data_IF_717666052685
#
_entry.id   IF_717666052685
#
_cell.length_a   1.000
_cell.length_b   1.000
_cell.length_c   1.000
_cell.angle_alpha   90.00
_cell.angle_beta   90.00
_cell.angle_gamma   90.00
#
_symmetry.space_group_name_H-M   'P 1'
#
loop_
_entity.id
_entity.type
_entity.pdbx_description
1 polymer ?
#
# COMPACT_ATOMS: atom_id res chain seq x y z
N UNK A 1 -16.74 -4.73 -23.01
CA UNK A 1 -15.42 -5.70 -23.86
C UNK A 1 -14.15 -5.26 -23.34
N UNK A 2 -13.68 -4.15 -22.69
CA UNK A 2 -12.73 -3.10 -22.14
C UNK A 2 -12.11 -3.67 -21.03
N UNK A 3 -13.18 -4.18 -19.72
CA UNK A 3 -12.66 -4.46 -18.16
C UNK A 3 -12.19 -5.79 -18.42
N UNK A 4 -12.37 -6.96 -19.81
CA UNK A 4 -11.52 -7.87 -19.70
C UNK A 4 -10.61 -8.04 -20.11
N UNK A 5 -9.66 -7.04 -20.86
CA UNK A 5 -8.32 -6.84 -21.59
C UNK A 5 -7.52 -6.22 -20.46
N UNK A 6 -8.31 -5.00 -19.06
CA UNK A 6 -8.00 -4.43 -18.17
C UNK A 6 -7.53 -5.61 -17.13
N UNK A 7 -7.97 -6.59 -16.76
CA UNK A 7 -7.97 -7.22 -16.15
C UNK A 7 -7.16 -8.41 -16.55
N UNK A 8 -6.89 -9.02 -18.00
CA UNK A 8 -5.94 -9.97 -18.24
C UNK A 8 -4.04 -8.98 -18.52
N UNK A 9 -4.31 -7.50 -19.20
CA UNK A 9 -3.03 -6.40 -19.14
C UNK A 9 -2.33 -6.36 -17.49
N UNK A 10 -3.43 -6.24 -16.68
CA UNK A 10 -2.69 -6.55 -14.99
C UNK A 10 -2.01 -7.82 -14.81
N UNK A 11 -3.39 -8.45 -15.18
CA UNK A 11 -2.10 -10.21 -14.88
C UNK A 11 -0.95 -10.15 -15.92
N UNK A 12 -0.89 -9.48 -16.96
CA UNK A 12 0.76 -9.55 -17.92
C UNK A 12 1.85 -9.08 -17.17
N UNK A 13 1.47 -7.69 -16.53
CA UNK A 13 2.90 -7.13 -16.00
C UNK A 13 2.99 -8.07 -15.15
N UNK A 14 1.93 -8.98 -14.26
CA UNK A 14 1.77 -9.68 -12.80
C UNK A 14 3.04 -10.68 -13.08
N UNK A 15 2.90 -11.63 -13.96
CA UNK A 15 3.79 -12.91 -14.50
C UNK A 15 4.96 -12.79 -14.63
N UNK A 16 5.11 -11.17 -15.44
CA UNK A 16 6.82 -11.10 -15.35
C UNK A 16 7.57 -10.67 -14.20
N UNK A 17 6.11 -10.96 -12.82
CA UNK A 17 6.95 -9.96 -11.83
C UNK A 17 6.84 -11.52 -10.76
N UNK A 18 6.56 -12.54 -11.05
CA UNK A 18 6.52 -13.51 -10.07
C UNK A 18 8.24 -14.29 -10.00
N UNK A 19 9.12 -14.06 -10.72
CA UNK A 19 10.70 -14.40 -11.02
C UNK A 19 11.21 -14.09 -9.74
N UNK A 20 10.99 -12.83 -9.04
CA UNK A 20 11.87 -11.95 -8.46
C UNK A 20 11.70 -11.50 -7.02
N UNK A 21 10.24 -11.95 -6.19
CA UNK A 21 10.15 -11.95 -5.20
C UNK A 21 10.85 -12.71 -4.10
N UNK A 22 12.16 -12.34 -3.60
CA UNK A 22 12.28 -12.40 -2.48
C UNK A 22 11.76 -11.55 -1.70
N UNK A 23 10.80 -12.42 -0.71
CA UNK A 23 10.26 -11.71 0.95
C UNK A 23 11.54 -11.50 1.64
N UNK A 24 11.83 -10.11 1.00
CA UNK A 24 12.93 -9.41 2.46
C UNK A 24 11.74 -8.58 3.55
N UNK A 25 11.35 -9.38 4.29
CA UNK A 25 10.13 -9.03 5.53
C UNK A 25 11.46 -7.66 6.07
N UNK A 26 10.74 -6.66 5.49
CA UNK A 26 11.87 -5.11 5.30
C UNK A 26 11.18 -4.85 7.25
N UNK A 27 12.47 -5.04 8.11
CA UNK A 27 12.17 -4.72 9.22
C UNK A 27 12.37 -2.93 9.03
N UNK A 28 11.10 -2.29 9.16
CA UNK A 28 10.86 -1.02 9.09
C UNK A 28 11.85 -0.11 10.77
N UNK A 29 12.98 -0.27 10.32
CA UNK A 29 14.07 0.94 10.60
C UNK A 29 13.03 2.00 10.62
N UNK A 30 12.76 2.48 12.48
CA UNK A 30 13.04 4.14 12.61
C UNK A 30 13.34 4.43 11.67
N UNK A 31 12.63 5.88 11.12
CA UNK A 31 13.04 7.38 10.32
C UNK A 31 13.98 8.02 10.89
N UNK A 32 14.74 8.74 9.91
CA UNK A 32 16.08 9.52 10.63
C UNK A 32 15.94 10.59 10.37
N UNK A 33 16.55 11.58 10.67
CA UNK A 33 17.13 13.03 9.97
C UNK A 33 18.34 13.07 9.55
N UNK A 34 18.85 13.66 8.35
CA UNK A 34 19.84 13.81 7.78
C UNK A 34 19.93 14.88 7.27
N UNK A 35 21.13 15.18 7.67
CA UNK A 35 21.21 17.09 7.09
C UNK A 35 22.50 17.02 5.75
N UNK A 36 22.28 17.93 5.02
CA UNK A 36 23.30 17.71 3.58
C UNK A 36 23.80 18.97 3.81
N UNK A 37 25.05 19.14 4.03
CA UNK A 37 25.93 20.34 3.88
C UNK A 37 26.32 21.15 2.36
N UNK A 38 26.35 22.09 2.12
CA UNK A 38 26.97 22.64 1.05
C UNK A 38 27.79 23.38 1.27
N UNK A 39 28.65 24.13 0.33
CA UNK A 39 29.40 25.79 0.34
C UNK A 39 28.24 26.93 1.00
N UNK A 40 27.31 26.87 0.62
CA UNK A 40 26.03 27.93 0.68
C UNK A 40 24.41 27.58 1.82
N UNK A 41 24.75 26.13 2.02
CA UNK A 41 23.30 25.82 2.99
C UNK A 41 23.41 24.24 3.07
N UNK A 42 22.88 24.19 4.78
CA UNK A 42 22.46 22.94 5.01
C UNK A 42 20.86 22.86 4.56
N UNK A 43 20.69 21.34 4.14
CA UNK A 43 19.38 20.89 4.29
C UNK A 43 19.06 20.06 4.87
N UNK A 44 17.81 20.02 5.89
CA UNK A 44 17.53 18.90 6.51
C UNK A 44 16.87 18.10 5.90
N UNK A 45 16.53 16.44 6.07
CA UNK A 45 15.61 14.85 4.95
C UNK A 45 15.84 14.44 6.66
N UNK A 46 14.59 14.12 6.00
CA UNK A 46 13.95 12.70 6.64
C UNK A 46 14.27 11.57 5.98
N UNK A 47 15.10 10.45 6.25
CA UNK A 47 15.29 9.22 5.56
C UNK A 47 14.84 7.96 6.17
N UNK A 48 14.37 7.20 5.67
CA UNK A 48 14.54 5.67 5.86
C UNK A 48 15.50 4.80 5.29
N UNK A 49 15.99 4.16 6.47
CA UNK A 49 17.15 3.10 6.23
C UNK A 49 16.45 1.75 5.88
N UNK A 50 17.24 0.93 4.76
CA UNK A 50 16.79 0.07 4.21
C UNK A 50 18.00 -1.04 4.07
N UNK A 51 17.70 -2.45 3.29
CA UNK A 51 18.47 -3.02 3.21
C UNK A 51 18.04 -3.24 1.83
N UNK A 52 19.21 -3.24 1.03
CA UNK A 52 19.06 -3.32 -0.76
C UNK A 52 19.13 -4.65 -1.32
N UNK A 53 19.35 -5.32 -2.26
CA UNK A 53 19.16 -6.78 -2.76
C UNK A 53 20.68 -7.52 -2.33
N UNK A 54 21.33 -6.24 -2.41
CA UNK A 54 22.71 -6.76 -2.32
C UNK A 54 23.17 -7.40 -1.06
N UNK A 55 22.39 -6.62 -0.29
CA UNK A 55 22.70 -6.69 1.40
C UNK A 55 22.92 -5.48 2.01
N UNK A 56 23.14 -4.24 1.35
CA UNK A 56 23.79 -3.16 1.58
C UNK A 56 22.93 -2.01 2.30
N UNK A 57 23.10 -2.00 3.18
CA UNK A 57 22.51 -1.10 4.22
C UNK A 57 22.54 0.34 3.11
N UNK A 58 21.29 0.81 2.98
CA UNK A 58 21.42 2.06 2.04
C UNK A 58 20.08 2.99 2.30
N UNK A 59 19.82 4.33 2.04
CA UNK A 59 18.70 5.27 2.60
C UNK A 59 18.12 6.04 1.66
N UNK A 60 16.82 6.25 1.49
CA UNK A 60 15.90 6.83 0.38
C UNK A 60 15.33 8.24 1.15
N UNK A 61 15.51 8.79 0.70
CA UNK A 61 14.44 10.10 0.89
C UNK A 61 13.16 10.08 1.09
N UNK A 62 12.43 10.33 2.61
CA UNK A 62 10.72 10.15 2.49
C UNK A 62 10.72 11.54 1.93
N UNK A 63 10.82 12.62 2.95
CA UNK A 63 10.28 13.99 3.04
C UNK A 63 11.63 15.02 3.01
N UNK A 64 11.44 16.17 2.11
CA UNK A 64 13.01 17.49 2.57
C UNK A 64 11.93 18.35 3.55
N UNK A 65 12.61 18.49 4.82
CA UNK A 65 12.00 19.72 5.79
C UNK A 65 12.42 21.35 5.14
N UNK A 66 13.62 21.10 4.64
CA UNK A 66 13.95 22.83 4.31
C UNK A 66 15.24 23.05 4.56
N UNK A 67 15.89 23.88 4.07
CA UNK A 67 17.28 24.83 4.50
C UNK A 67 17.54 25.18 5.66
N UNK A 68 18.72 25.19 6.14
CA UNK A 68 18.93 25.84 8.07
C UNK A 68 17.86 27.39 8.04
N UNK A 69 18.28 27.97 6.92
CA UNK A 69 17.67 29.67 7.12
C UNK A 69 16.64 29.72 7.11
N UNK A 70 15.76 28.69 6.28
CA UNK A 70 14.62 28.73 6.26
C UNK A 70 13.77 28.68 7.71
N UNK A 71 14.14 27.42 8.19
CA UNK A 71 13.94 26.59 9.28
C UNK A 71 14.19 27.14 10.44
N UNK A 72 15.31 28.42 10.62
CA UNK A 72 15.84 29.11 12.15
C UNK A 72 14.63 30.26 11.96
N UNK A 73 13.92 30.94 10.92
CA UNK A 73 12.85 32.01 11.39
C UNK A 73 11.59 30.98 11.24
N UNK A 74 11.07 30.04 10.88
CA UNK A 74 10.36 29.44 11.51
C UNK A 74 10.34 28.31 12.77
N UNK A 75 11.13 27.77 13.64
CA UNK A 75 11.64 26.71 14.20
C UNK A 75 12.59 27.20 15.38
N UNK A 76 13.04 28.19 15.58
CA UNK A 76 14.00 28.90 16.50
C UNK A 76 15.20 29.27 15.98
N UNK A 77 15.85 30.41 16.95
CA UNK A 77 17.55 31.36 16.75
C UNK A 77 18.27 30.15 16.63
N UNK A 78 18.15 28.75 17.42
CA UNK A 78 19.55 28.08 17.36
C UNK A 78 19.38 27.14 16.10
N UNK A 79 20.25 26.52 15.70
CA UNK A 79 20.50 24.87 15.00
C UNK A 79 20.44 23.75 15.76
N UNK A 80 20.15 23.98 16.97
CA UNK A 80 19.81 22.47 18.07
C UNK A 80 17.78 22.98 18.06
N UNK A 81 17.91 24.12 18.12
CA UNK A 81 16.30 24.07 18.14
C UNK A 81 15.70 23.17 16.42
N UNK A 82 16.19 23.36 15.32
CA UNK A 82 15.79 23.11 14.24
C UNK A 82 15.61 21.78 14.44
N UNK A 83 16.95 21.37 14.85
CA UNK A 83 17.60 19.46 15.38
C UNK A 83 16.09 18.91 15.56
N UNK A 84 16.04 19.79 16.93
CA UNK A 84 15.24 18.80 17.82
C UNK A 84 13.53 18.69 16.87
N UNK A 85 13.24 20.45 16.47
CA UNK A 85 12.10 20.09 15.69
C UNK A 85 11.78 19.35 14.14
N UNK A 86 12.96 18.79 13.62
CA UNK A 86 13.19 17.83 12.81
C UNK A 86 13.19 16.39 13.24
N UNK A 87 13.73 16.52 14.66
CA UNK A 87 13.29 15.15 14.97
C UNK A 87 11.95 14.31 15.28
N UNK A 88 11.04 15.93 16.12
CA UNK A 88 9.96 15.49 15.99
C UNK A 88 9.26 15.30 15.18
N UNK A 89 9.78 15.89 13.57
CA UNK A 89 8.82 15.53 12.67
C UNK A 89 9.21 14.02 12.44
N UNK A 90 10.33 13.37 12.48
CA UNK A 90 10.74 12.32 12.59
C UNK A 90 10.31 11.00 12.73
N UNK A 91 10.04 11.64 14.06
CA UNK A 91 9.10 10.91 14.76
C UNK A 91 7.33 10.89 14.90
N UNK A 92 6.92 12.03 14.20
CA UNK A 92 5.20 11.90 14.33
C UNK A 92 5.54 10.95 12.21
N UNK A 93 6.64 11.58 11.41
CA UNK A 93 6.39 10.20 10.60
C UNK A 93 6.59 8.80 10.40
N UNK A 94 7.32 8.59 11.53
CA UNK A 94 7.53 6.84 11.80
C UNK A 94 6.12 6.81 12.88
N UNK A 95 5.59 7.26 13.28
CA UNK A 95 4.26 7.19 13.90
C UNK A 95 3.39 6.81 12.93
N UNK A 96 2.91 7.79 11.81
CA UNK A 96 1.95 7.89 11.11
C UNK A 96 2.13 6.74 10.18
N UNK A 97 3.59 6.29 9.90
CA UNK A 97 4.04 5.12 8.92
C UNK A 97 3.82 3.57 9.66
N UNK A 98 4.23 3.60 11.38
CA UNK A 98 3.28 2.48 11.93
C UNK A 98 1.91 2.02 11.75
N UNK A 99 1.54 3.18 12.06
CA UNK A 99 -0.55 3.19 12.29
C UNK A 99 -0.63 2.62 11.30
N UNK A 100 -0.33 2.97 9.83
CA UNK A 100 -0.73 3.01 8.43
C UNK A 100 -0.41 1.36 8.62
N UNK A 101 1.03 0.36 8.77
CA UNK A 101 1.33 -0.16 9.21
C UNK A 101 0.33 -1.24 9.66
N UNK A 102 0.29 -0.80 10.99
CA UNK A 102 -0.80 -1.88 11.78
C UNK A 102 -2.35 -1.79 11.01
N UNK A 103 -2.98 -0.82 10.54
CA UNK A 103 -4.08 -0.59 10.17
C UNK A 103 -3.82 -1.66 8.68
N UNK A 104 -3.19 -2.51 8.51
CA UNK A 104 -2.55 -3.81 7.32
C UNK A 104 -2.25 -4.99 8.56
N UNK A 105 -2.55 -5.06 9.56
CA UNK A 105 -2.24 -5.84 10.11
C UNK A 105 -4.20 -6.69 10.57
N UNK A 106 -4.33 -7.72 10.59
CA UNK A 106 -5.38 -8.59 10.51
C UNK A 106 -5.87 -9.59 11.69
N UNK A 107 -5.81 -8.86 13.03
CA UNK A 107 -5.75 -9.29 14.11
C UNK A 107 -6.75 -10.72 14.37
N UNK A 108 -6.58 -12.22 14.46
CA UNK A 108 -6.89 -13.43 14.61
C UNK A 108 -7.32 -13.93 16.14
N UNK A 109 -7.88 -13.84 16.63
CA UNK A 109 -8.55 -14.32 17.94
C UNK A 109 -8.63 -15.36 18.01
N UNK A 110 -7.58 -16.17 19.16
CA UNK A 110 -7.73 -17.54 19.09
C UNK A 110 -8.25 -18.00 20.53
N UNK A 111 -8.93 -18.58 21.24
CA UNK A 111 -10.15 -18.74 22.27
C UNK A 111 -9.70 -20.36 22.37
N UNK A 112 -8.65 -21.11 22.92
CA UNK A 112 -8.65 -22.40 22.64
C UNK A 112 -9.53 -23.55 24.25
N UNK A 113 -10.50 -22.60 24.46
CA UNK A 113 -11.29 -23.25 25.29
C UNK A 113 -13.12 -22.93 24.90
N UNK A 114 -12.95 -22.45 23.31
CA UNK A 114 -14.09 -21.87 23.29
C UNK A 114 -14.45 -23.35 22.33
N UNK A 115 -15.83 -24.24 22.65
CA UNK A 115 -16.65 -25.16 21.93
C UNK A 115 -17.21 -24.43 20.31
N UNK A 116 -16.72 -24.88 19.50
CA UNK A 116 -17.18 -24.59 18.24
C UNK A 116 -18.82 -25.05 17.89
N UNK A 117 -19.30 -24.30 17.34
CA UNK A 117 -20.59 -24.00 17.30
C UNK A 117 -20.70 -25.20 15.80
N UNK A 118 -21.89 -25.83 15.54
CA UNK A 118 -22.31 -26.79 14.35
C UNK A 118 -22.43 -25.70 13.21
N UNK A 119 -21.72 -25.87 12.26
CA UNK A 119 -21.55 -25.46 10.95
C UNK A 119 -20.63 -23.81 10.66
N UNK A 120 -19.89 -24.02 11.72
CA UNK A 120 -19.11 -22.56 11.85
C UNK A 120 -18.06 -22.96 10.98
N UNK A 121 -17.79 -21.79 9.82
CA UNK A 121 -16.92 -21.66 9.04
C UNK A 121 -15.49 -21.54 9.54
N UNK A 122 -14.72 -22.32 9.35
CA UNK A 122 -13.54 -22.64 9.62
C UNK A 122 -11.99 -22.32 8.60
N UNK A 123 -12.16 -22.92 7.42
CA UNK A 123 -11.79 -22.62 6.10
C UNK A 123 -11.94 -20.98 5.65
N UNK A 124 -10.41 -20.61 6.07
CA UNK A 124 -10.19 -19.32 5.57
C UNK A 124 -9.18 -19.43 4.26
N UNK A 125 -9.09 -18.89 3.42
CA UNK A 125 -8.03 -18.64 2.34
C UNK A 125 -7.09 -17.80 2.36
N UNK A 126 -5.95 -18.15 3.18
CA UNK A 126 -4.97 -16.54 3.78
C UNK A 126 -4.38 -16.53 2.44
N UNK A 127 -3.93 -17.53 1.03
CA UNK A 127 -3.17 -16.46 0.31
C UNK A 127 -3.27 -15.44 -0.45
N UNK A 128 -4.19 -14.67 -0.65
CA UNK A 128 -4.34 -13.27 -0.47
C UNK A 128 -3.63 -12.18 -0.16
N UNK A 129 -3.39 -12.74 1.26
CA UNK A 129 -2.46 -11.81 2.23
C UNK A 129 -1.15 -11.42 1.79
N UNK A 130 -0.95 -12.24 0.79
CA UNK A 130 0.37 -11.84 0.26
C UNK A 130 0.23 -10.87 -1.14
N UNK A 131 -0.96 -11.13 -1.44
CA UNK A 131 -0.91 -10.21 -2.68
C UNK A 131 -1.97 -9.03 -1.85
N UNK A 132 -2.27 -8.58 -1.09
CA UNK A 132 -2.80 -7.54 0.22
C UNK A 132 -1.63 -6.51 0.05
N UNK A 133 -0.15 -7.74 0.23
CA UNK A 133 0.76 -6.26 0.57
C UNK A 133 1.21 -6.14 -0.31
N UNK A 134 1.71 -6.36 -1.30
CA UNK A 134 1.82 -6.30 -2.66
C UNK A 134 0.71 -5.27 -3.52
N UNK A 135 -0.89 -5.33 -3.19
CA UNK A 135 -1.61 -4.11 -3.54
C UNK A 135 -1.24 -2.87 -2.88
N UNK A 136 -1.12 -2.79 -1.74
CA UNK A 136 -0.86 -1.87 -1.11
C UNK A 136 1.08 -0.87 -1.43
N UNK A 137 1.72 -2.10 -1.42
CA UNK A 137 3.03 -1.90 -1.84
C UNK A 137 3.12 -0.68 -3.27
N UNK A 138 2.42 -1.03 -4.31
CA UNK A 138 1.86 -0.36 -5.32
C UNK A 138 0.85 0.16 -5.71
N UNK A 139 0.68 1.24 -4.10
CA UNK A 139 -0.56 2.09 -3.52
C UNK A 139 -1.94 1.97 -4.99
N UNK A 140 -2.29 1.32 -4.92
CA UNK A 140 -3.08 0.89 -6.04
C UNK A 140 -4.82 1.42 -4.53
N UNK A 141 -4.55 0.99 -3.35
CA UNK A 141 -5.57 2.15 -2.33
C UNK A 141 -5.40 3.55 -2.68
N UNK A 142 -4.52 4.05 -3.19
CA UNK A 142 -4.08 5.87 -3.11
C UNK A 142 -4.98 5.73 -4.41
N UNK A 143 -4.90 4.43 -5.52
CA UNK A 143 -5.35 5.28 -6.60
C UNK A 143 -6.94 4.92 -6.59
N UNK A 144 -7.54 3.99 -5.58
CA UNK A 144 -8.98 4.19 -5.61
C UNK A 144 -9.64 5.62 -4.52
N UNK A 145 -8.51 6.04 -3.59
CA UNK A 145 -8.80 7.27 -3.06
C UNK A 145 -8.91 8.48 -4.37
N UNK A 146 -8.03 8.75 -5.36
CA UNK A 146 -8.33 9.58 -6.18
C UNK A 146 -9.24 9.45 -7.09
N UNK A 147 -10.16 8.01 -7.15
CA UNK A 147 -11.01 7.89 -7.93
C UNK A 147 -12.48 8.28 -7.30
N UNK A 148 -12.32 7.77 -5.93
CA UNK A 148 -13.70 8.37 -5.16
C UNK A 148 -13.54 9.71 -4.79
N UNK A 149 -12.62 10.30 -5.41
CA UNK A 149 -12.71 11.85 -4.90
C UNK A 149 -13.33 12.72 -6.33
N UNK A 150 -13.28 11.83 -7.54
CA UNK A 150 -13.87 12.11 -8.28
C UNK A 150 -15.28 11.78 -9.04
N UNK A 151 -15.76 10.08 -8.33
CA UNK A 151 -16.91 9.64 -8.87
C UNK A 151 -17.67 10.03 -7.57
N UNK A 152 -19.38 9.90 -7.58
CA UNK A 152 -19.73 9.79 -6.18
C UNK A 152 -20.21 8.19 -5.68
N UNK A 153 -20.07 7.63 -5.19
CA UNK A 153 -20.78 6.23 -5.14
C UNK A 153 -20.70 6.05 -3.63
N UNK A 154 -21.28 4.74 -2.99
CA UNK A 154 -21.65 4.44 -1.95
C UNK A 154 -20.76 3.18 -1.74
N UNK A 155 -20.37 2.29 -2.11
CA UNK A 155 -19.71 1.48 -2.20
C UNK A 155 -18.16 1.69 -1.78
N UNK A 156 -17.22 0.46 -1.48
CA UNK A 156 -15.79 0.20 -1.25
C UNK A 156 -15.23 0.02 -2.57
N UNK A 157 -15.21 0.96 -3.59
CA UNK A 157 -14.27 0.51 -4.63
C UNK A 157 -12.99 0.21 -4.20
N UNK A 158 -11.93 0.30 -3.37
CA UNK A 158 -10.54 -0.26 -2.59
C UNK A 158 -10.87 -1.91 -2.83
N UNK A 159 -11.92 -2.13 -1.68
CA UNK A 159 -12.19 -3.69 -1.20
C UNK A 159 -12.62 -4.22 -2.71
N UNK A 160 -13.66 -4.06 -3.19
CA UNK A 160 -13.73 -4.63 -4.64
C UNK A 160 -12.80 -4.87 -5.30
N UNK A 161 -11.72 -3.62 -6.02
CA UNK A 161 -10.90 -3.85 -6.46
C UNK A 161 -9.50 -5.05 -6.26
N UNK A 162 -9.39 -4.76 -4.74
CA UNK A 162 -8.65 -5.75 -4.43
C UNK A 162 -9.37 -7.25 -4.23
N UNK A 163 -10.05 -7.34 -4.15
CA UNK A 163 -10.97 -8.92 -3.79
C UNK A 163 -10.70 -8.99 -5.49
N UNK A 164 -11.17 -8.46 -6.44
CA UNK A 164 -10.91 -8.84 -7.82
C UNK A 164 -9.95 -9.47 -8.10
N UNK A 165 -8.69 -8.51 -8.11
CA UNK A 165 -7.10 -8.91 -8.21
C UNK A 165 -6.68 -10.28 -7.53
N UNK A 166 -7.03 -10.41 -6.46
CA UNK A 166 -6.79 -11.34 -5.67
C UNK A 166 -7.70 -13.04 -6.18
N UNK A 167 -8.49 -12.81 -5.96
CA UNK A 167 -9.64 -13.99 -6.76
C UNK A 167 -9.34 -14.20 -7.84
N UNK A 168 -8.89 -13.09 -9.17
CA UNK A 168 -8.23 -13.31 -9.87
C UNK A 168 -7.04 -14.27 -10.27
N UNK A 169 -6.39 -14.11 -9.46
CA UNK A 169 -4.60 -14.71 -9.01
C UNK A 169 -5.22 -16.00 -8.45
N UNK A 170 -6.07 -15.84 -7.56
CA UNK A 170 -5.76 -17.06 -6.84
C UNK A 170 -6.56 -18.40 -7.18
N UNK A 171 -7.95 -18.19 -7.80
CA UNK A 171 -8.68 -19.03 -8.60
C UNK A 171 -9.52 -18.07 -9.55
N UNK A 172 -8.94 -17.58 -10.53
CA UNK A 172 -9.73 -17.58 -11.83
C UNK A 172 -11.11 -18.02 -12.37
N UNK A 173 -12.14 -17.25 -12.45
CA UNK A 173 -13.45 -17.08 -12.71
C UNK A 173 -14.78 -16.16 -13.05
N UNK A 174 -15.43 -16.38 -13.28
CA UNK A 174 -16.59 -15.45 -13.33
C UNK A 174 -16.47 -14.03 -12.13
N UNK A 175 -17.14 -13.45 -12.13
CA UNK A 175 -17.26 -12.10 -11.54
C UNK A 175 -18.19 -12.59 -10.26
N UNK A 176 -19.48 -13.10 -10.44
CA UNK A 176 -20.19 -13.86 -9.22
C UNK A 176 -18.88 -15.27 -8.76
N UNK A 177 -18.88 -15.97 -8.95
CA UNK A 177 -17.36 -16.74 -8.72
C UNK A 177 -16.30 -16.00 -7.31
N UNK A 178 -16.07 -15.12 -8.16
CA UNK A 178 -15.27 -14.11 -7.46
C UNK A 178 -15.30 -13.56 -6.29
N UNK A 179 -16.82 -13.59 -6.24
CA UNK A 179 -17.38 -12.62 -5.42
C UNK A 179 -18.09 -13.89 -4.05
N UNK A 180 -18.23 -15.24 -4.58
CA UNK A 180 -17.93 -16.39 -3.73
C UNK A 180 -17.10 -16.92 -2.93
N UNK A 181 -15.68 -16.78 -4.32
CA UNK A 181 -14.39 -17.08 -3.49
C UNK A 181 -14.01 -15.75 -2.09
N UNK A 182 -14.09 -14.11 -2.51
CA UNK A 182 -14.17 -13.52 -1.55
C UNK A 182 -14.87 -13.83 -0.24
N UNK A 183 -15.53 -13.81 -0.06
CA UNK A 183 -16.31 -14.48 1.15
C UNK A 183 -15.25 -15.67 1.88
N UNK A 184 -14.53 -16.25 1.35
CA UNK A 184 -13.71 -17.37 2.14
C UNK A 184 -12.57 -16.39 2.81
N UNK A 185 -12.27 -15.58 2.06
CA UNK A 185 -11.03 -14.49 3.09
C UNK A 185 -11.76 -14.19 4.22
N UNK A 186 -9.98 -13.99 5.09
CA UNK A 186 -10.16 -13.53 6.67
C UNK A 186 -11.12 -12.42 6.40
N UNK A 187 -10.84 -11.28 5.66
CA UNK A 187 -11.80 -9.85 5.52
C UNK A 187 -12.96 -10.40 4.36
N UNK A 188 -14.24 -10.62 5.03
CA UNK A 188 -15.19 -10.86 4.09
C UNK A 188 -15.24 -9.50 3.36
N UNK A 189 -16.36 -9.54 1.78
CA UNK A 189 -16.38 -8.22 1.60
C UNK A 189 -17.32 -7.87 2.54
N UNK A 190 -17.69 -6.58 2.60
CA UNK A 190 -18.46 -5.21 3.07
C UNK A 190 -19.37 -4.82 1.65
N UNK A 191 -19.60 -5.17 0.53
CA UNK A 191 -20.34 -5.07 -0.65
C UNK A 191 -20.58 -6.19 -1.04
N UNK A 192 -22.04 -5.82 -2.03
CA UNK A 192 -22.94 -6.67 -2.57
C UNK A 192 -22.40 -7.05 -4.30
N UNK A 193 -22.96 -8.03 -4.66
CA UNK A 193 -22.44 -8.55 -5.63
C UNK A 193 -22.80 -7.54 -7.22
N UNK A 194 -23.99 -6.89 -7.03
CA UNK A 194 -24.17 -5.64 -7.68
C UNK A 194 -23.61 -4.79 -7.63
N UNK A 195 -23.14 -4.36 -6.67
CA UNK A 195 -21.68 -3.18 -6.61
C UNK A 195 -20.46 -4.29 -7.67
N UNK A 196 -20.16 -5.26 -7.88
CA UNK A 196 -18.84 -5.17 -8.48
C UNK A 196 -18.87 -4.60 -9.86
N UNK A 197 -20.69 -4.67 -10.20
CA UNK A 197 -20.46 -4.33 -11.71
C UNK A 197 -20.69 -2.92 -11.85
N UNK A 198 -20.98 -2.34 -10.82
CA UNK A 198 -21.33 -0.88 -11.02
C UNK A 198 -19.76 0.06 -10.72
N UNK A 199 -19.13 -0.96 -9.93
CA UNK A 199 -17.46 -0.26 -9.60
C UNK A 199 -17.09 -1.08 -11.31
N UNK A 200 -17.01 -1.82 -11.72
CA UNK A 200 -16.02 -1.76 -13.29
C UNK A 200 -16.61 -1.04 -13.96
N UNK A 201 -17.78 -0.28 -14.03
CA UNK A 201 -18.11 1.16 -15.25
C UNK A 201 -17.00 1.80 -14.53
N UNK A 202 -16.93 2.33 -13.35
CA UNK A 202 -15.72 3.24 -13.38
C UNK A 202 -14.77 3.08 -13.40
N UNK A 203 -14.26 1.46 -12.86
CA UNK A 203 -13.04 1.36 -13.49
C UNK A 203 -12.51 1.31 -14.82
N UNK A 204 -12.84 0.75 -15.62
CA UNK A 204 -13.34 1.58 -17.06
C UNK A 204 -13.02 2.89 -17.70
N UNK A 205 -13.91 3.64 -16.78
CA UNK A 205 -13.57 5.13 -17.20
C UNK A 205 -11.84 5.49 -16.56
N UNK A 206 -11.55 5.12 -15.52
CA UNK A 206 -10.13 5.69 -14.71
C UNK A 206 -9.41 4.73 -15.19
N UNK A 207 -9.05 3.56 -16.34
CA UNK A 207 -8.41 2.42 -16.48
C UNK A 207 -7.28 3.32 -17.11
N UNK A 208 -7.12 4.57 -17.53
CA UNK A 208 -5.62 5.02 -17.86
C UNK A 208 -5.19 5.80 -16.58
N UNK A 209 -6.18 6.44 -15.57
CA UNK A 209 -5.39 6.86 -14.61
C UNK A 209 -4.81 5.65 -13.62
N UNK A 210 -5.56 4.42 -13.85
CA UNK A 210 -4.92 3.47 -12.85
C UNK A 210 -3.56 3.00 -13.32
N UNK A 211 -3.48 2.68 -14.62
CA UNK A 211 -2.44 1.96 -15.39
C UNK A 211 -1.21 3.18 -15.47
N UNK A 212 -1.63 4.35 -15.45
CA UNK A 212 -0.25 5.35 -15.29
C UNK A 212 0.39 5.13 -13.99
N UNK A 213 -0.47 5.64 -12.90
CA UNK A 213 -0.26 5.41 -11.58
C UNK A 213 0.62 3.80 -10.96
N UNK A 214 0.31 3.03 -11.43
CA UNK A 214 0.66 1.88 -11.28
C UNK A 214 1.81 1.55 -12.48
N UNK A 215 1.98 1.83 -13.64
CA UNK A 215 3.35 1.99 -14.13
C UNK A 215 4.66 3.08 -13.04
N UNK A 216 4.00 3.66 -12.46
CA UNK A 216 4.50 4.84 -11.92
C UNK A 216 4.79 4.23 -11.25
N UNK A 217 4.40 3.77 -9.98
CA UNK A 217 4.52 2.94 -8.77
C UNK A 217 5.71 2.07 -9.16
N UNK A 218 5.17 1.17 -9.70
CA UNK A 218 5.92 -0.60 -10.23
C UNK A 218 7.75 0.10 -10.27
N UNK A 219 7.89 1.43 -10.80
CA UNK A 219 9.40 1.49 -11.08
C UNK A 219 9.85 1.79 -9.61
N UNK A 220 9.44 2.58 -8.83
CA UNK A 220 9.58 2.76 -7.81
C UNK A 220 9.69 1.47 -6.55
N UNK A 221 9.29 0.70 -7.09
CA UNK A 221 9.24 -0.66 -6.40
C UNK A 221 10.41 -1.67 -6.70
N UNK A 222 10.37 -1.59 -8.15
CA UNK A 222 11.22 -2.42 -9.04
C UNK A 222 12.74 -2.08 -8.94
N UNK A 223 13.12 -0.87 -8.90
CA UNK A 223 14.08 -0.07 -9.28
C UNK A 223 14.78 -0.19 -10.86
N UNK A 224 14.07 -0.02 -11.59
CA UNK A 224 14.33 -0.57 -13.46
C UNK A 224 14.99 1.42 -13.64
#
# INVERSE_FOLDING_TARGET
MNAYIFLSNLLFLYIGFFGFLRYNGIEVKKLKVNTSKSKNAESFYIKQSYIDSNGKSTSRTIRKLGTLKELLVEHGPTRDDVMAWAKEQARIETEKFEQEKANHCIPITFHPNRKIAHGEKRKFQGGYLFLQSLYYELGLNKVCRKIRDKHHYDYDLNAILSDLIYTRILEPGSKRSSFETAKNFLEAPTYQLHDIYRALNVLSEECDLIQSELYRNSKSVLKR
#
